data_IF_240078561276
#
_entry.id   IF_240078561276
#
_cell.length_a   1.000
_cell.length_b   1.000
_cell.length_c   1.000
_cell.angle_alpha   90.00
_cell.angle_beta   90.00
_cell.angle_gamma   90.00
#
_symmetry.space_group_name_H-M   'P 1'
#
loop_
_entity.id
_entity.type
_entity.pdbx_description
1 polymer ?
#
# COMPACT_ATOMS: atom_id res chain seq x y z
N UNK A 1 -34.25 -12.79 -65.17
CA UNK A 1 -35.14 -11.98 -65.05
C UNK A 1 -36.39 -12.95 -63.59
N UNK A 2 -37.05 -12.10 -62.67
CA UNK A 2 -37.66 -12.32 -61.49
C UNK A 2 -36.82 -12.79 -60.26
N UNK A 3 -36.54 -11.91 -59.62
CA UNK A 3 -36.52 -11.63 -57.88
C UNK A 3 -37.41 -12.45 -57.65
N UNK A 4 -37.45 -13.13 -55.97
CA UNK A 4 -37.90 -13.06 -54.66
C UNK A 4 -37.00 -13.31 -53.84
N UNK A 5 -36.90 -12.23 -52.93
CA UNK A 5 -36.23 -12.04 -51.34
C UNK A 5 -37.31 -13.40 -50.48
N UNK A 6 -36.51 -14.30 -49.70
CA UNK A 6 -37.34 -14.36 -48.67
C UNK A 6 -36.05 -14.34 -47.23
N UNK A 7 -36.35 -13.41 -46.66
CA UNK A 7 -35.32 -13.47 -45.55
C UNK A 7 -36.68 -13.91 -44.29
N UNK A 8 -35.94 -15.45 -43.98
CA UNK A 8 -36.34 -16.15 -42.72
C UNK A 8 -35.05 -16.07 -41.51
N UNK A 9 -35.28 -15.23 -40.51
CA UNK A 9 -34.98 -14.94 -39.33
C UNK A 9 -34.34 -16.51 -38.69
N UNK A 10 -33.66 -16.91 -38.50
CA UNK A 10 -33.59 -18.21 -37.65
C UNK A 10 -32.49 -18.97 -37.00
N UNK A 11 -32.04 -18.87 -35.52
CA UNK A 11 -31.21 -19.04 -34.68
C UNK A 11 -29.66 -19.81 -35.09
N UNK A 12 -28.71 -18.80 -34.69
CA UNK A 12 -27.23 -18.93 -34.15
C UNK A 12 -27.37 -19.73 -33.07
N UNK A 13 -27.22 -21.52 -33.17
CA UNK A 13 -26.96 -22.32 -32.18
C UNK A 13 -25.25 -21.78 -31.87
N UNK A 14 -25.27 -20.71 -30.74
CA UNK A 14 -24.21 -20.54 -30.15
C UNK A 14 -24.01 -21.42 -29.13
N UNK A 15 -22.84 -22.34 -29.79
CA UNK A 15 -22.14 -23.97 -29.19
C UNK A 15 -21.43 -22.71 -28.09
N UNK A 16 -22.20 -23.32 -26.89
CA UNK A 16 -21.88 -22.76 -25.49
C UNK A 16 -20.95 -24.08 -25.26
N UNK A 17 -19.78 -23.07 -25.29
CA UNK A 17 -17.90 -23.74 -24.95
C UNK A 17 -17.96 -23.88 -23.79
N UNK A 18 -18.13 -24.97 -22.95
CA UNK A 18 -17.86 -25.38 -21.77
C UNK A 18 -16.30 -24.38 -21.31
N UNK A 19 -17.07 -23.13 -20.52
CA UNK A 19 -15.88 -22.55 -20.19
C UNK A 19 -15.55 -22.59 -18.67
N UNK A 20 -15.09 -23.43 -18.37
CA UNK A 20 -14.59 -23.83 -17.24
C UNK A 20 -14.20 -22.35 -16.33
N UNK A 21 -15.53 -21.58 -15.54
CA UNK A 21 -14.73 -20.90 -15.03
C UNK A 21 -13.40 -21.46 -13.75
N UNK A 22 -12.48 -20.72 -14.00
CA UNK A 22 -11.10 -21.23 -13.29
C UNK A 22 -11.88 -20.56 -11.81
N UNK A 23 -11.80 -20.94 -10.65
CA UNK A 23 -11.90 -20.03 -9.52
C UNK A 23 -10.76 -19.64 -9.04
N UNK A 24 -10.70 -18.92 -9.11
CA UNK A 24 -9.75 -18.25 -8.43
C UNK A 24 -8.54 -19.12 -7.32
N UNK A 25 -7.71 -19.35 -7.65
CA UNK A 25 -6.80 -20.35 -7.02
C UNK A 25 -7.14 -19.51 -5.70
N UNK A 26 -7.44 -20.91 -4.25
CA UNK A 26 -7.10 -19.74 -2.94
C UNK A 26 -5.85 -19.93 -2.30
N UNK A 27 -4.95 -18.34 -3.16
CA UNK A 27 -4.04 -18.19 -2.70
C UNK A 27 -3.87 -17.73 -0.97
N UNK A 28 -3.42 -18.27 -0.10
CA UNK A 28 -3.68 -17.95 1.22
C UNK A 28 -3.28 -16.25 1.23
N UNK A 29 -4.09 -15.68 2.28
CA UNK A 29 -4.07 -14.24 2.45
C UNK A 29 -2.72 -13.93 2.64
N UNK A 30 -2.36 -12.57 1.70
CA UNK A 30 -1.49 -12.56 1.93
C UNK A 30 -1.38 -11.45 3.07
N UNK A 31 0.03 -12.12 3.39
CA UNK A 31 0.54 -11.49 5.11
C UNK A 31 1.30 -10.33 4.60
N UNK A 32 0.69 -8.99 5.80
CA UNK A 32 2.29 -8.15 5.91
C UNK A 32 3.09 -8.64 6.37
N UNK A 33 4.09 -7.92 5.66
CA UNK A 33 5.68 -8.27 5.41
C UNK A 33 5.89 -7.75 7.08
N UNK A 34 6.78 -8.62 7.57
CA UNK A 34 7.48 -8.48 9.17
C UNK A 34 8.99 -8.40 8.66
N UNK A 35 9.66 -7.34 9.57
CA UNK A 35 10.92 -7.00 9.70
C UNK A 35 11.49 -6.21 10.57
N UNK A 36 12.36 -6.21 11.12
CA UNK A 36 13.15 -5.35 12.40
C UNK A 36 12.47 -4.53 12.58
N UNK A 37 11.58 -4.05 13.83
CA UNK A 37 10.89 -3.01 14.12
C UNK A 37 10.02 -2.86 15.05
N UNK A 38 8.75 -2.46 15.14
CA UNK A 38 8.19 -2.32 15.96
C UNK A 38 6.56 -2.38 15.40
N UNK A 39 5.31 -3.12 16.29
CA UNK A 39 4.10 -2.51 16.00
C UNK A 39 3.83 -1.45 16.66
N UNK A 40 2.72 -0.55 15.86
CA UNK A 40 2.39 0.61 17.10
C UNK A 40 1.04 0.67 16.69
N UNK A 41 0.75 1.40 18.11
CA UNK A 41 -1.13 1.91 18.08
C UNK A 41 -0.92 3.24 18.21
N UNK A 42 -1.23 4.46 17.39
CA UNK A 42 -1.28 5.70 17.21
C UNK A 42 -2.59 5.92 16.94
N UNK A 43 -3.51 7.07 18.06
CA UNK A 43 -4.41 7.44 18.12
C UNK A 43 -5.62 6.34 17.24
N UNK A 44 -5.57 4.67 17.74
CA UNK A 44 -6.49 4.11 18.22
C UNK A 44 -6.35 3.38 16.79
N UNK A 45 -5.11 3.69 15.89
CA UNK A 45 -4.46 2.82 14.53
C UNK A 45 -3.35 2.31 14.58
N UNK A 46 -3.50 0.72 13.80
CA UNK A 46 -2.35 0.05 14.02
C UNK A 46 -0.97 0.81 12.67
N UNK A 47 0.05 0.78 13.18
CA UNK A 47 1.06 1.25 12.50
C UNK A 47 2.61 0.57 12.68
N UNK A 48 3.28 0.92 11.49
CA UNK A 48 4.84 -0.13 11.69
C UNK A 48 5.24 0.45 11.38
N UNK A 49 6.57 0.22 12.11
CA UNK A 49 8.17 1.21 12.31
C UNK A 49 9.11 -0.11 12.17
N UNK A 50 9.53 -0.13 10.63
CA UNK A 50 10.63 -0.82 10.49
C UNK A 50 11.92 -0.06 10.86
N UNK A 51 12.71 -0.77 11.62
CA UNK A 51 13.99 0.06 12.50
C UNK A 51 15.08 -0.54 11.85
N UNK A 52 16.58 0.31 11.63
CA UNK A 52 17.57 -0.49 11.22
C UNK A 52 17.93 -1.08 12.18
N UNK A 53 19.41 -1.67 11.72
CA UNK A 53 20.09 -2.26 13.07
C UNK A 53 20.91 -1.00 14.09
N UNK A 54 21.09 -1.28 14.88
CA UNK A 54 21.58 -0.31 16.11
C UNK A 54 22.42 0.58 15.59
N UNK A 55 23.25 -0.31 15.66
CA UNK A 55 25.08 0.23 14.42
C UNK A 55 24.89 0.76 13.91
N UNK A 56 23.89 1.16 12.83
CA UNK A 56 23.21 1.96 11.86
C UNK A 56 22.19 3.05 12.03
N UNK A 57 21.67 3.32 13.29
CA UNK A 57 20.67 4.52 13.62
C UNK A 57 21.45 5.45 13.79
N UNK A 58 21.16 6.45 13.53
CA UNK A 58 21.63 8.14 13.55
C UNK A 58 20.38 8.80 14.12
N UNK A 59 20.97 9.82 14.95
CA UNK A 59 20.32 11.34 15.31
C UNK A 59 20.79 12.26 14.39
N UNK A 60 19.40 13.13 13.75
CA UNK A 60 18.25 12.63 13.81
C UNK A 60 18.03 11.27 13.04
N UNK A 61 17.14 10.40 13.56
CA UNK A 61 16.76 9.32 12.63
C UNK A 61 16.32 9.09 11.06
N UNK A 62 16.79 9.29 9.83
CA UNK A 62 15.98 9.53 8.36
C UNK A 62 15.07 7.92 8.19
N UNK A 63 13.98 8.29 8.17
CA UNK A 63 12.96 7.79 7.09
C UNK A 63 12.15 7.97 5.98
N UNK A 64 11.70 6.52 5.78
CA UNK A 64 10.37 6.71 4.73
C UNK A 64 9.36 6.76 5.45
N UNK A 65 8.28 7.41 5.19
CA UNK A 65 7.11 7.75 5.55
C UNK A 65 6.16 6.72 4.15
N UNK A 66 5.38 5.93 4.58
CA UNK A 66 4.98 4.98 3.93
C UNK A 66 3.59 4.53 3.55
N UNK A 67 2.83 4.43 2.23
CA UNK A 67 1.39 3.96 2.12
C UNK A 67 1.70 3.13 0.90
N UNK A 68 0.35 2.46 0.97
CA UNK A 68 -0.33 1.69 1.98
C UNK A 68 0.19 1.16 3.36
N UNK A 69 -0.68 1.36 4.34
CA UNK A 69 -0.64 0.82 5.40
C UNK A 69 -1.77 0.20 5.47
N UNK A 70 -2.45 -0.76 4.57
CA UNK A 70 -3.14 -1.37 4.81
C UNK A 70 -3.22 -3.18 4.27
N UNK A 71 -3.48 -3.94 5.03
CA UNK A 71 -3.37 -5.39 5.31
C UNK A 71 -3.99 -5.68 3.71
N UNK A 72 -2.89 -6.42 2.86
CA UNK A 72 -1.80 -6.93 3.06
C UNK A 72 -0.69 -5.97 2.77
N UNK A 73 -0.41 -5.08 3.16
CA UNK A 73 0.72 -4.17 2.64
C UNK A 73 1.40 -3.63 3.82
N UNK A 74 2.62 -3.26 4.25
CA UNK A 74 3.60 -3.53 2.83
C UNK A 74 3.77 -5.05 2.52
N UNK A 75 4.28 -5.52 1.27
CA UNK A 75 3.90 -7.29 1.05
C UNK A 75 5.32 -8.02 0.64
N UNK A 76 5.32 -9.04 0.67
CA UNK A 76 6.78 -9.64 0.21
C UNK A 76 7.40 -9.06 -1.28
N UNK A 77 6.43 -8.37 -1.90
CA UNK A 77 6.97 -7.70 -3.39
C UNK A 77 8.03 -6.71 -2.75
N UNK A 78 7.73 -6.09 -1.90
CA UNK A 78 8.63 -4.74 -1.57
C UNK A 78 9.76 -5.51 -0.32
N UNK A 79 9.89 -5.74 0.12
CA UNK A 79 11.06 -6.91 1.09
C UNK A 79 12.30 -6.08 0.57
N UNK A 80 12.37 -6.49 -0.36
CA UNK A 80 13.92 -6.49 -0.98
C UNK A 80 13.94 -4.45 -0.66
N UNK A 81 13.15 -4.08 -1.15
CA UNK A 81 13.11 -2.47 -0.71
C UNK A 81 13.43 -1.97 0.12
N UNK A 82 12.65 -2.24 0.97
CA UNK A 82 12.76 -2.27 2.68
C UNK A 82 14.41 -2.39 3.41
N UNK A 83 14.58 -3.71 3.09
CA UNK A 83 15.72 -4.34 3.73
C UNK A 83 16.98 -3.32 2.99
N UNK A 84 17.05 -2.64 1.78
CA UNK A 84 17.84 -1.92 1.40
C UNK A 84 17.72 -0.55 2.07
N UNK A 85 16.64 0.20 2.40
CA UNK A 85 16.52 0.98 3.25
C UNK A 85 17.04 1.25 4.29
N UNK A 86 16.82 -0.37 5.43
CA UNK A 86 17.24 -0.34 6.90
C UNK A 86 18.94 -0.91 6.81
N UNK A 87 19.21 -0.77 5.81
CA UNK A 87 20.51 -1.42 5.57
C UNK A 87 21.63 0.00 5.38
N UNK A 88 20.43 1.02 4.54
CA UNK A 88 21.44 2.50 4.41
C UNK A 88 21.22 2.98 6.20
N UNK A 89 20.39 2.08 6.80
CA UNK A 89 20.54 3.11 8.20
C UNK A 89 19.22 4.09 7.75
N UNK A 90 18.05 3.60 6.95
CA UNK A 90 16.81 4.90 6.66
C UNK A 90 15.68 3.50 7.26
N UNK A 91 15.23 3.79 8.25
CA UNK A 91 13.86 3.55 8.93
C UNK A 91 12.13 3.55 7.96
N UNK A 92 11.60 2.74 8.22
CA UNK A 92 10.05 2.83 7.26
C UNK A 92 9.37 3.05 8.17
N UNK A 93 8.35 3.34 8.25
CA UNK A 93 7.17 4.01 8.79
C UNK A 93 5.55 3.97 8.19
N UNK A 94 4.83 3.45 8.78
CA UNK A 94 3.14 3.56 7.91
C UNK A 94 2.28 3.61 9.03
N UNK A 95 1.12 4.36 8.76
CA UNK A 95 -0.65 3.76 9.62
C UNK A 95 -1.58 4.12 8.68
N UNK A 96 -2.42 2.74 9.53
CA UNK A 96 -3.54 2.48 8.69
C UNK A 96 -4.39 3.65 8.76
N UNK A 97 -4.63 4.61 7.60
CA UNK A 97 -5.48 5.27 7.10
C UNK A 97 -6.87 4.63 6.36
N UNK A 98 -6.77 3.53 6.24
CA UNK A 98 -8.48 2.99 5.68
C UNK A 98 -8.15 3.23 4.40
N UNK A 99 -8.88 2.58 3.07
CA UNK A 99 -8.99 2.84 1.86
C UNK A 99 -9.60 4.33 1.56
N UNK A 100 -8.63 5.33 1.73
CA UNK A 100 -8.79 6.67 1.40
C UNK A 100 -8.21 7.59 0.10
N UNK A 101 -7.61 6.94 -0.85
CA UNK A 101 -6.99 7.27 -2.18
C UNK A 101 -6.90 8.73 -1.92
N UNK A 102 -6.25 9.53 -0.82
CA UNK A 102 -5.98 11.04 -0.55
C UNK A 102 -7.07 11.18 -0.64
N UNK A 103 -7.74 11.27 0.33
CA UNK A 103 -8.84 12.31 0.81
C UNK A 103 -8.67 12.68 2.34
N UNK A 104 -8.81 13.86 2.63
CA UNK A 104 -8.49 14.64 3.31
C UNK A 104 -8.62 13.89 5.35
N UNK A 105 -9.78 13.40 5.32
CA UNK A 105 -9.77 12.69 6.70
C UNK A 105 -8.70 11.31 7.05
N UNK A 106 -7.60 11.37 5.89
CA UNK A 106 -6.43 10.37 6.04
C UNK A 106 -5.51 11.18 6.87
N UNK A 107 -5.70 12.53 6.51
CA UNK A 107 -4.38 13.33 7.16
C UNK A 107 -4.16 13.45 8.75
N UNK A 108 -5.30 13.53 9.71
CA UNK A 108 -4.99 13.66 10.90
C UNK A 108 -4.20 11.89 11.54
N UNK A 109 -4.39 11.12 10.57
CA UNK A 109 -3.60 9.72 11.08
C UNK A 109 -2.01 9.84 10.74
N UNK A 110 -1.82 10.50 9.38
CA UNK A 110 -0.73 10.55 8.74
C UNK A 110 -0.53 11.79 9.87
N UNK A 111 -0.63 12.99 9.95
CA UNK A 111 0.11 13.73 11.20
C UNK A 111 -0.16 13.25 12.62
N UNK A 112 -0.42 12.40 12.78
CA UNK A 112 -0.58 11.40 14.38
C UNK A 112 0.76 10.94 14.07
N UNK A 113 1.33 10.19 12.98
CA UNK A 113 2.78 9.47 12.79
C UNK A 113 3.78 9.77 12.61
N UNK A 114 3.27 11.22 11.92
CA UNK A 114 4.69 12.17 12.03
C UNK A 114 4.90 13.07 13.46
N UNK A 115 3.80 13.18 14.53
CA UNK A 115 4.49 14.04 15.47
C UNK A 115 4.81 13.06 16.04
N UNK A 116 4.63 11.32 15.79
CA UNK A 116 5.13 10.45 17.08
C UNK A 116 6.52 10.77 16.65
N UNK A 117 6.56 10.25 15.36
CA UNK A 117 7.93 9.90 15.22
C UNK A 117 8.88 11.39 15.18
N UNK A 118 8.47 12.40 15.45
CA UNK A 118 9.58 13.56 15.68
C UNK A 118 9.69 13.65 17.02
N UNK A 119 8.72 13.02 17.87
CA UNK A 119 9.06 13.38 19.18
C UNK A 119 10.46 12.06 20.01
N UNK A 120 9.98 11.00 18.94
CA UNK A 120 11.14 10.09 19.25
C UNK A 120 12.41 10.11 18.50
N UNK A 121 12.65 11.53 18.09
CA UNK A 121 14.06 12.11 17.12
C UNK A 121 14.18 11.64 15.92
N UNK A 122 13.18 11.48 14.96
CA UNK A 122 13.22 11.22 13.76
C UNK A 122 13.15 12.57 13.17
N UNK A 123 13.81 12.54 11.59
CA UNK A 123 13.77 13.70 10.84
C UNK A 123 12.76 14.34 10.45
N UNK A 124 12.27 15.35 10.63
CA UNK A 124 11.75 16.59 10.40
C UNK A 124 11.50 16.52 8.53
N UNK A 125 11.83 15.58 8.06
CA UNK A 125 11.99 15.43 6.55
C UNK A 125 12.03 14.25 6.06
N UNK A 126 11.23 13.73 6.00
CA UNK A 126 10.91 12.03 5.86
C UNK A 126 10.93 12.36 4.05
N UNK A 127 11.02 11.01 3.58
CA UNK A 127 11.04 11.00 2.59
C UNK A 127 9.86 10.08 2.42
N UNK A 128 8.70 10.64 1.23
CA UNK A 128 7.46 10.02 1.10
C UNK A 128 7.42 8.98 -0.15
N UNK A 129 7.09 7.65 0.41
CA UNK A 129 7.12 6.78 -0.47
C UNK A 129 5.84 5.60 -0.51
N UNK A 130 4.78 6.14 -1.89
CA UNK A 130 3.51 5.63 -1.90
C UNK A 130 3.45 4.36 -2.96
N UNK A 131 3.51 3.19 -2.97
CA UNK A 131 2.95 2.15 -3.52
C UNK A 131 1.78 2.22 -4.18
N UNK A 132 1.90 2.59 -5.73
CA UNK A 132 0.81 2.34 -6.38
C UNK A 132 -0.43 3.28 -6.42
N UNK A 133 -1.72 3.43 -5.93
CA UNK A 133 -2.49 4.31 -5.27
C UNK A 133 -2.24 5.04 -4.16
N UNK A 134 -1.22 4.06 -3.06
CA UNK A 134 -1.06 4.72 -2.11
C UNK A 134 0.27 6.32 -2.26
N UNK A 135 0.87 6.57 -3.16
CA UNK A 135 1.24 7.78 -4.02
C UNK A 135 0.02 8.95 -3.54
N UNK A 136 -1.31 8.70 -3.76
CA UNK A 136 -2.18 9.89 -3.68
C UNK A 136 -2.31 9.79 -2.14
N UNK A 137 -2.27 9.09 -1.05
CA UNK A 137 -2.04 9.25 0.08
C UNK A 137 -0.94 9.99 0.82
N UNK A 138 0.52 9.78 0.33
CA UNK A 138 1.49 10.53 0.96
C UNK A 138 1.54 12.08 0.48
N UNK A 139 1.31 11.93 -1.06
CA UNK A 139 1.22 13.05 -1.57
C UNK A 139 0.16 14.45 -1.20
N UNK A 140 -0.98 13.52 -1.12
CA UNK A 140 -2.28 14.78 -0.68
C UNK A 140 -2.23 14.96 0.62
N UNK A 141 -1.29 14.19 1.71
CA UNK A 141 -1.04 14.22 2.96
C UNK A 141 0.41 15.82 2.75
N UNK A 142 1.03 15.53 2.43
CA UNK A 142 2.18 16.66 2.04
C UNK A 142 1.85 17.85 1.27
N UNK A 143 0.83 17.97 0.39
CA UNK A 143 0.38 19.19 -0.24
C UNK A 143 -0.44 20.14 0.99
N UNK A 144 -0.91 19.30 1.96
CA UNK A 144 -1.79 20.06 2.96
C UNK A 144 -0.90 20.91 4.32
N UNK A 145 0.27 19.94 4.23
CA UNK A 145 1.34 20.51 5.52
C UNK A 145 2.98 20.80 4.89
#
# INVERSE_FOLDING_TARGET
MLTRFLVCLGLFFSSFGNGRIQAQQNNPPKVRLELPGETLTISGKEAFLFLPSQDKRTSPQPWIFYAPTLRPYPDQAERWMHERFLDAGIAVAGIDVGEAYGAPSSHASFSSLYDELEKRGFSKKPCLFGRSRGGLWVTSWAIAN
#
